data_IF_353275178724
#
_entry.id   IF_353275178724
#
_cell.length_a   1.000
_cell.length_b   1.000
_cell.length_c   1.000
_cell.angle_alpha   90.00
_cell.angle_beta   90.00
_cell.angle_gamma   90.00
#
_symmetry.space_group_name_H-M   'P 1'
#
loop_
_entity.id
_entity.type
_entity.pdbx_description
1 polymer ?
#
# COMPACT_ATOMS: atom_id res chain seq x y z
N UNK A 1 21.77 -46.24 -28.47
CA UNK A 1 21.45 -44.58 -29.00
C UNK A 1 19.88 -44.79 -28.71
N UNK A 2 19.80 -44.21 -27.06
CA UNK A 2 19.07 -44.35 -26.49
C UNK A 2 18.65 -42.48 -26.62
N UNK A 3 17.87 -42.28 -27.66
CA UNK A 3 16.80 -40.71 -27.65
C UNK A 3 16.52 -40.41 -26.31
N UNK A 4 17.16 -39.54 -25.98
CA UNK A 4 17.17 -39.27 -24.49
C UNK A 4 15.75 -38.07 -24.19
N UNK A 5 14.72 -38.62 -23.80
CA UNK A 5 13.78 -38.13 -23.23
C UNK A 5 13.67 -36.98 -22.30
N UNK A 6 14.41 -36.13 -22.29
CA UNK A 6 14.60 -34.88 -21.59
C UNK A 6 13.93 -33.44 -21.88
N UNK A 7 13.50 -33.52 -23.51
CA UNK A 7 13.05 -32.44 -23.91
C UNK A 7 11.55 -31.77 -23.83
N UNK A 8 11.01 -32.63 -22.98
CA UNK A 8 9.25 -32.07 -23.02
C UNK A 8 9.26 -31.43 -21.52
N UNK A 9 10.00 -31.02 -20.49
CA UNK A 9 9.68 -30.77 -19.21
C UNK A 9 10.20 -29.11 -18.74
N UNK A 10 10.40 -28.38 -20.03
CA UNK A 10 10.92 -27.06 -19.82
C UNK A 10 9.98 -26.21 -20.61
N UNK A 11 8.70 -26.29 -20.26
CA UNK A 11 7.43 -25.72 -20.74
C UNK A 11 6.87 -24.93 -20.22
N UNK A 12 6.49 -25.62 -18.49
CA UNK A 12 5.65 -25.08 -17.63
C UNK A 12 5.66 -24.30 -16.36
N UNK A 13 6.59 -23.79 -16.06
CA UNK A 13 6.77 -22.87 -15.04
C UNK A 13 7.38 -21.27 -15.05
N UNK A 14 6.54 -20.87 -16.37
CA UNK A 14 6.71 -19.49 -16.47
C UNK A 14 5.28 -18.83 -15.58
N UNK A 15 4.29 -19.48 -15.09
CA UNK A 15 3.36 -19.03 -14.16
C UNK A 15 4.33 -18.64 -12.74
N UNK A 16 5.49 -17.90 -13.11
CA UNK A 16 5.88 -16.89 -11.69
C UNK A 16 4.74 -15.94 -11.48
N UNK A 17 3.51 -16.51 -11.19
CA UNK A 17 2.43 -16.16 -10.41
C UNK A 17 3.11 -14.62 -9.46
N UNK A 18 2.77 -13.59 -10.55
CA UNK A 18 3.64 -12.17 -9.94
C UNK A 18 2.74 -12.41 -8.46
N UNK A 19 3.31 -13.04 -7.20
CA UNK A 19 2.97 -12.27 -6.33
C UNK A 19 3.06 -10.87 -6.34
N UNK A 20 2.31 -10.10 -6.54
CA UNK A 20 2.42 -8.71 -6.75
C UNK A 20 2.38 -8.21 -5.81
N UNK A 21 4.24 -7.69 -5.86
CA UNK A 21 4.59 -6.32 -4.94
C UNK A 21 3.09 -5.67 -4.33
N UNK A 22 2.75 -5.92 -3.27
CA UNK A 22 1.60 -4.97 -2.64
C UNK A 22 1.54 -3.59 -2.33
N UNK A 23 2.36 -3.08 -3.18
CA UNK A 23 2.64 -1.39 -3.47
C UNK A 23 1.66 -0.98 -4.84
N UNK A 24 0.40 -1.01 -4.89
CA UNK A 24 -0.35 -1.31 -5.96
C UNK A 24 -0.99 0.64 -6.54
N UNK A 25 0.21 1.59 -5.97
CA UNK A 25 0.42 2.77 -6.22
C UNK A 25 -1.45 3.30 -5.53
N UNK A 26 -1.68 2.89 -4.65
CA UNK A 26 -2.74 3.53 -4.01
C UNK A 26 -2.55 3.36 -2.90
N UNK A 27 -3.00 4.52 -1.93
CA UNK A 27 -2.36 4.55 -0.02
C UNK A 27 -3.66 4.61 0.44
N UNK A 28 -4.10 4.59 1.78
CA UNK A 28 -4.64 5.44 2.66
C UNK A 28 -4.22 4.60 4.25
N UNK A 29 -4.40 6.14 4.99
CA UNK A 29 -4.36 5.98 6.40
C UNK A 29 -5.43 5.13 7.00
N UNK A 30 -5.14 3.95 7.93
CA UNK A 30 -5.59 3.40 8.75
C UNK A 30 -5.44 3.58 10.28
N UNK A 31 -6.49 3.01 11.03
CA UNK A 31 -6.27 3.66 12.72
C UNK A 31 -6.99 2.08 13.12
N UNK A 32 -6.26 1.48 13.99
CA UNK A 32 -7.06 0.43 15.01
C UNK A 32 -7.84 1.18 15.74
N UNK A 33 -9.08 0.71 15.89
CA UNK A 33 -10.13 0.65 17.16
C UNK A 33 -10.20 -0.21 17.86
N UNK A 34 -11.17 -0.66 18.86
CA UNK A 34 -11.88 -1.79 19.40
C UNK A 34 -12.63 -2.56 18.44
N UNK A 35 -13.12 -1.82 17.59
CA UNK A 35 -14.01 -2.60 15.97
C UNK A 35 -13.53 -3.01 14.91
N UNK A 36 -12.33 -3.00 15.18
CA UNK A 36 -11.29 -3.26 14.31
C UNK A 36 -10.44 -1.46 13.32
N UNK A 37 -9.78 -2.01 12.52
CA UNK A 37 -8.83 -1.13 11.32
C UNK A 37 -9.70 -0.09 10.97
N UNK A 38 -10.13 0.83 11.09
CA UNK A 38 -10.59 2.09 10.02
C UNK A 38 -10.01 3.20 9.12
N UNK A 39 -11.05 3.29 8.22
CA UNK A 39 -10.04 3.87 7.57
C UNK A 39 -10.17 5.68 7.69
N UNK A 40 -9.02 6.26 8.03
CA UNK A 40 -9.08 7.63 8.27
C UNK A 40 -8.96 8.34 7.03
N UNK A 41 -9.86 8.76 6.51
CA UNK A 41 -9.96 9.88 4.96
C UNK A 41 -9.77 10.92 5.07
N UNK A 42 -10.04 11.58 6.50
CA UNK A 42 -9.46 12.85 6.56
C UNK A 42 -7.91 13.03 6.61
N UNK A 43 -7.03 11.52 7.14
CA UNK A 43 -5.84 11.89 7.28
C UNK A 43 -5.20 11.29 6.01
N UNK A 44 -5.71 10.61 5.24
CA UNK A 44 -5.36 10.08 3.48
C UNK A 44 -5.11 11.44 2.98
N UNK A 45 -6.16 12.48 2.89
CA UNK A 45 -6.67 13.57 2.26
C UNK A 45 -5.12 14.06 2.84
N UNK A 46 -5.22 14.53 3.71
CA UNK A 46 -4.14 15.64 4.40
C UNK A 46 -2.41 14.66 3.86
N UNK A 47 -2.71 13.80 4.33
CA UNK A 47 -1.14 13.62 3.93
C UNK A 47 -0.36 13.23 2.56
N UNK A 48 -2.01 12.63 1.66
CA UNK A 48 -1.57 13.03 0.15
C UNK A 48 -1.07 14.02 -0.46
N UNK A 49 -2.00 15.28 0.02
CA UNK A 49 -1.63 16.42 -0.01
C UNK A 49 -0.39 17.10 0.17
N UNK A 50 -0.07 16.94 1.76
CA UNK A 50 1.36 17.69 1.92
C UNK A 50 2.65 16.84 1.28
N UNK A 51 2.55 15.36 1.42
CA UNK A 51 3.98 14.77 0.85
C UNK A 51 3.73 14.27 -0.91
N UNK A 52 2.61 14.45 -1.30
CA UNK A 52 2.56 14.04 -2.66
C UNK A 52 1.57 14.69 -3.64
N UNK A 53 1.19 15.74 -3.39
CA UNK A 53 0.22 16.22 -4.26
C UNK A 53 0.01 17.18 -5.41
N UNK A 54 1.69 16.96 -5.66
CA UNK A 54 2.21 17.23 -7.22
C UNK A 54 2.27 15.54 -7.92
N UNK A 55 2.46 14.32 -7.44
CA UNK A 55 2.94 13.37 -8.21
C UNK A 55 1.87 12.25 -7.68
N UNK A 56 0.51 13.10 -7.37
CA UNK A 56 -0.62 11.91 -6.17
C UNK A 56 -2.20 12.34 -6.96
N UNK A 57 -3.03 11.94 -6.88
CA UNK A 57 -4.41 12.63 -6.63
C UNK A 57 -5.38 11.53 -5.37
N UNK A 58 -5.81 12.47 -4.65
CA UNK A 58 -6.88 12.30 -3.54
C UNK A 58 -8.71 11.88 -4.38
N UNK A 59 -8.85 10.47 -4.23
CA UNK A 59 -10.44 10.51 -4.76
C UNK A 59 -11.65 10.17 -4.19
N UNK A 60 -11.11 10.84 -2.55
CA UNK A 60 -12.37 10.50 -1.82
C UNK A 60 -11.91 9.73 -0.24
N UNK A 61 -10.94 8.51 -0.77
CA UNK A 61 -10.67 7.39 0.25
C UNK A 61 -8.72 7.45 0.34
N UNK A 62 -8.52 7.15 -1.03
CA UNK A 62 -7.37 6.54 -1.47
C UNK A 62 -5.92 7.95 -2.44
N UNK A 63 -4.96 7.80 -1.73
CA UNK A 63 -3.94 8.55 -2.63
C UNK A 63 -3.20 7.53 -3.77
N UNK A 64 -3.81 8.01 -5.04
CA UNK A 64 -3.53 7.29 -6.06
C UNK A 64 -2.53 8.19 -6.79
N UNK A 65 -1.23 7.29 -7.27
CA UNK A 65 -0.09 7.80 -8.09
C UNK A 65 -0.28 8.28 -9.21
N UNK A 66 -0.19 9.34 -9.74
CA UNK A 66 0.07 9.60 -10.95
C UNK A 66 0.74 8.75 -12.04
N UNK A 67 0.57 8.39 -13.45
CA UNK A 67 1.42 7.56 -14.09
C UNK A 67 2.67 8.57 -14.04
N UNK A 68 3.58 7.33 -14.16
CA UNK A 68 5.23 7.41 -13.82
C UNK A 68 5.64 7.73 -12.71
N UNK A 69 4.96 7.89 -11.58
CA UNK A 69 5.13 8.19 -10.44
C UNK A 69 5.21 7.17 -9.47
N UNK A 70 5.95 6.91 -8.33
CA UNK A 70 6.05 6.18 -7.72
C UNK A 70 6.09 6.78 -5.89
N UNK A 71 5.17 6.43 -5.47
CA UNK A 71 4.71 6.29 -4.18
C UNK A 71 5.22 4.82 -2.90
N UNK A 72 6.27 4.93 -2.20
CA UNK A 72 6.34 3.91 -1.82
C UNK A 72 5.37 3.78 -0.50
N UNK A 73 4.78 2.56 -0.21
CA UNK A 73 4.22 2.70 0.76
C UNK A 73 4.45 1.89 2.16
N UNK A 74 5.64 2.09 2.23
CA UNK A 74 6.59 2.31 3.62
C UNK A 74 6.47 4.02 4.18
N UNK A 75 6.79 4.87 3.40
CA UNK A 75 7.17 6.15 3.42
C UNK A 75 5.23 6.65 3.47
N UNK A 76 4.53 6.25 3.06
CA UNK A 76 2.93 6.50 2.99
C UNK A 76 2.63 6.28 4.60
N UNK A 77 2.81 4.69 5.33
CA UNK A 77 2.75 4.06 6.48
C UNK A 77 3.31 5.06 7.70
N UNK A 78 4.26 5.45 7.67
CA UNK A 78 5.31 6.45 8.54
C UNK A 78 4.45 7.70 8.39
N UNK A 79 3.92 8.34 7.53
CA UNK A 79 3.28 9.72 6.96
C UNK A 79 2.65 9.70 8.08
N UNK A 80 1.56 8.63 7.51
CA UNK A 80 -0.33 8.25 8.32
C UNK A 80 0.43 8.39 9.73
N UNK A 81 1.12 7.20 10.43
CA UNK A 81 1.58 7.45 11.76
C UNK A 81 1.95 8.91 12.07
N UNK A 82 2.73 9.42 11.69
CA UNK A 82 2.95 10.68 12.10
C UNK A 82 2.14 11.84 12.38
N UNK A 83 1.22 11.81 11.12
CA UNK A 83 0.15 12.78 11.06
C UNK A 83 -0.98 12.36 12.15
N UNK A 84 -1.27 10.96 12.31
CA UNK A 84 -1.92 10.72 13.55
C UNK A 84 -1.41 10.61 15.19
N UNK A 85 -0.69 10.72 15.33
CA UNK A 85 0.60 11.11 16.37
C UNK A 85 0.36 12.36 16.55
N UNK A 86 0.61 13.66 15.70
CA UNK A 86 0.31 15.22 15.52
C UNK A 86 -1.36 15.47 15.67
N UNK A 87 -2.16 14.53 15.70
CA UNK A 87 -3.31 14.41 15.23
C UNK A 87 -3.93 14.19 16.86
N UNK A 88 -3.23 13.80 17.77
CA UNK A 88 -3.87 12.99 19.35
C UNK A 88 -3.91 11.85 19.50
N UNK A 89 -3.53 11.42 18.53
CA UNK A 89 -3.14 9.74 18.53
C UNK A 89 -1.71 9.12 19.13
N UNK A 90 -1.68 9.31 20.21
CA UNK A 90 -0.65 8.71 20.84
C UNK A 90 -0.15 7.52 20.94
N UNK A 91 1.30 7.03 21.51
CA UNK A 91 1.27 5.63 21.37
C UNK A 91 0.67 4.55 21.53
N UNK A 92 -0.02 5.15 22.38
CA UNK A 92 -1.34 3.93 22.68
C UNK A 92 -2.18 3.68 21.41
N UNK A 93 -2.06 4.18 20.34
CA UNK A 93 -3.07 4.19 18.99
C UNK A 93 -2.35 3.43 18.02
N UNK A 94 -2.44 2.35 18.02
CA UNK A 94 -2.51 1.56 16.23
C UNK A 94 -2.57 2.47 15.12
N UNK A 95 -1.57 3.24 14.63
CA UNK A 95 -2.12 3.55 13.30
C UNK A 95 -1.12 3.09 11.98
N UNK A 96 -1.50 3.20 10.47
CA UNK A 96 -0.70 2.37 9.65
C UNK A 96 -1.58 3.05 7.94
N UNK A 97 -0.95 2.02 7.51
CA UNK A 97 -2.05 2.12 5.93
C UNK A 97 -2.20 0.89 5.68
N UNK A 98 -3.02 1.01 4.35
CA UNK A 98 -4.16 -0.37 3.84
C UNK A 98 -3.18 -0.84 3.07
N UNK A 99 -2.03 -0.73 2.09
CA UNK A 99 -1.08 -1.14 1.46
C UNK A 99 -1.29 -2.59 2.07
N UNK A 100 -0.48 -2.53 3.64
CA UNK A 100 -0.49 -3.99 4.42
C UNK A 100 -1.60 -5.03 4.89
N UNK A 101 -2.86 -4.35 4.08
CA UNK A 101 -3.96 -5.12 4.44
C UNK A 101 -4.31 -5.01 5.98
N UNK A 102 -4.59 -3.47 6.08
CA UNK A 102 -4.60 -2.81 7.52
C UNK A 102 -6.82 -2.54 7.22
N UNK A 103 -6.54 -1.65 6.71
CA UNK A 103 -7.94 -1.53 5.98
C UNK A 103 -8.14 -1.03 4.52
N UNK A 104 -9.21 -1.47 4.15
CA UNK A 104 -9.81 -1.55 2.88
C UNK A 104 -10.31 -0.20 1.88
#
# INVERSE_FOLDING_TARGET
MEVTLKALALGLFLAQAAHGSKDQGSHNCCLSTPEGWILRNDWTKAVCAMRWGSVATFDGVKCTQKPGNVISGDDFYTACKLYGATNGYGPEWEKGAGYRGTCS
#
